data_IF_748637511720
#
_entry.id   IF_748637511720
#
_cell.length_a   1.000
_cell.length_b   1.000
_cell.length_c   1.000
_cell.angle_alpha   90.00
_cell.angle_beta   90.00
_cell.angle_gamma   90.00
#
_symmetry.space_group_name_H-M   'P 1'
#
loop_
_entity.id
_entity.type
_entity.pdbx_description
1 polymer ?
#
# COMPACT_ATOMS: atom_id res chain seq x y z
N UNK A 1 -28.31 30.08 -14.67
CA UNK A 1 -27.84 29.34 -14.04
C UNK A 1 -28.69 27.92 -14.02
N UNK A 2 -28.28 26.72 -14.10
CA UNK A 2 -28.81 25.71 -14.14
C UNK A 2 -29.65 25.45 -13.11
N UNK A 3 -31.22 25.27 -13.09
CA UNK A 3 -31.54 25.11 -11.32
C UNK A 3 -31.45 23.86 -10.84
N UNK A 4 -30.36 22.31 -11.61
CA UNK A 4 -29.93 21.76 -10.52
C UNK A 4 -28.78 21.57 -9.79
N UNK A 5 -28.38 22.66 -9.91
CA UNK A 5 -26.72 22.86 -9.24
C UNK A 5 -27.50 23.45 -7.99
N UNK A 6 -28.82 24.43 -7.84
CA UNK A 6 -29.27 24.45 -6.68
C UNK A 6 -29.87 24.12 -5.85
N UNK A 7 -30.14 22.65 -6.26
CA UNK A 7 -30.28 21.52 -5.22
C UNK A 7 -29.54 20.83 -4.54
N UNK A 8 -28.46 20.64 -5.12
CA UNK A 8 -27.55 20.11 -4.51
C UNK A 8 -26.87 20.80 -3.87
N UNK A 9 -26.64 21.88 -3.99
CA UNK A 9 -25.75 23.07 -2.65
C UNK A 9 -27.17 23.53 -1.33
N UNK A 10 -28.42 22.93 -1.53
CA UNK A 10 -29.23 23.34 -0.49
C UNK A 10 -29.53 21.87 0.35
N UNK A 11 -28.91 20.71 -0.23
CA UNK A 11 -29.09 19.27 0.87
C UNK A 11 -27.93 19.28 1.44
N UNK A 12 -25.96 19.95 1.01
CA UNK A 12 -25.08 20.01 1.92
C UNK A 12 -25.03 20.64 2.97
N UNK A 13 -26.09 21.78 2.96
CA UNK A 13 -26.26 22.81 3.83
C UNK A 13 -26.23 22.68 5.10
N UNK A 14 -27.45 22.01 5.35
CA UNK A 14 -27.78 21.19 6.74
C UNK A 14 -27.28 20.39 7.52
N UNK A 15 -26.46 19.85 7.19
CA UNK A 15 -25.49 18.90 7.84
C UNK A 15 -24.23 19.64 8.87
N UNK A 16 -23.62 20.96 7.87
CA UNK A 16 -22.51 21.62 7.85
C UNK A 16 -22.89 22.69 8.96
N UNK A 17 -24.18 22.85 9.30
CA UNK A 17 -24.56 24.11 10.34
C UNK A 17 -24.43 23.24 11.74
N UNK A 18 -24.66 22.03 11.87
CA UNK A 18 -24.91 21.23 13.08
C UNK A 18 -23.55 21.15 13.37
N UNK A 19 -22.70 20.39 12.34
CA UNK A 19 -21.41 20.26 13.01
C UNK A 19 -20.72 21.32 12.88
N UNK A 20 -20.95 22.63 12.87
CA UNK A 20 -20.20 23.68 13.20
C UNK A 20 -20.36 24.01 14.55
N UNK A 21 -21.73 23.82 14.50
CA UNK A 21 -22.60 24.07 16.36
C UNK A 21 -21.57 23.09 16.99
N UNK A 22 -21.55 21.83 16.75
CA UNK A 22 -21.04 20.63 17.69
C UNK A 22 -18.90 20.93 18.07
N UNK A 23 -18.31 21.40 17.21
CA UNK A 23 -17.31 21.95 17.10
C UNK A 23 -17.31 22.90 17.64
N UNK A 24 -18.19 23.80 17.93
CA UNK A 24 -17.77 25.08 18.74
C UNK A 24 -17.96 24.80 20.34
N UNK A 25 -18.91 23.61 20.88
CA UNK A 25 -19.42 23.30 22.49
C UNK A 25 -18.31 22.45 22.57
N UNK A 26 -17.33 21.58 21.50
CA UNK A 26 -16.07 20.07 21.83
C UNK A 26 -15.30 20.75 20.91
N UNK A 27 -14.18 21.63 20.95
CA UNK A 27 -13.21 22.34 19.95
C UNK A 27 -12.02 20.86 20.02
N UNK A 28 -11.79 20.18 20.61
CA UNK A 28 -10.63 19.48 21.03
C UNK A 28 -11.15 17.89 20.33
N UNK A 29 -12.43 17.98 20.77
CA UNK A 29 -13.21 16.89 20.04
C UNK A 29 -12.88 16.67 18.33
N UNK A 30 -13.59 18.22 18.00
CA UNK A 30 -13.61 18.03 16.84
C UNK A 30 -12.24 18.42 15.73
N UNK A 31 -11.06 18.67 16.54
CA UNK A 31 -9.37 19.07 16.00
C UNK A 31 -9.49 17.68 15.81
N UNK A 32 -9.89 16.75 16.85
CA UNK A 32 -9.62 15.47 16.64
C UNK A 32 -9.88 14.41 15.54
N UNK A 33 -11.12 14.79 15.24
CA UNK A 33 -11.69 13.78 14.46
C UNK A 33 -11.52 13.75 12.89
N UNK A 34 -10.61 14.35 12.56
CA UNK A 34 -10.05 14.68 11.49
C UNK A 34 -8.68 13.48 11.38
N UNK A 35 -7.75 13.48 12.52
CA UNK A 35 -6.74 12.74 12.32
C UNK A 35 -6.95 11.57 13.05
N UNK A 36 -8.08 11.41 13.63
CA UNK A 36 -8.94 10.12 14.16
C UNK A 36 -9.74 9.20 12.93
N UNK A 37 -9.78 10.45 12.13
CA UNK A 37 -10.34 9.55 10.38
C UNK A 37 -9.42 8.71 9.64
N UNK A 38 -8.14 10.06 9.81
CA UNK A 38 -6.83 9.38 8.72
C UNK A 38 -6.66 8.17 9.71
N UNK A 39 -6.62 8.47 10.69
CA UNK A 39 -5.75 6.87 11.60
C UNK A 39 -6.67 5.55 10.97
N UNK A 40 -7.78 5.58 11.49
CA UNK A 40 -9.02 4.94 10.71
C UNK A 40 -8.57 4.59 9.46
N UNK A 41 -8.09 5.16 8.28
CA UNK A 41 -8.09 4.85 6.56
C UNK A 41 -6.77 4.32 6.94
N UNK A 42 -5.84 4.29 7.55
CA UNK A 42 -4.66 3.76 7.30
C UNK A 42 -5.00 2.15 8.33
N UNK A 43 -5.65 2.13 9.32
CA UNK A 43 -5.69 0.88 9.37
C UNK A 43 -6.62 -0.04 9.03
N UNK A 44 -7.72 0.40 8.19
CA UNK A 44 -8.56 -0.43 6.71
C UNK A 44 -7.42 -0.90 5.86
N UNK A 45 -6.54 0.29 5.53
CA UNK A 45 -5.47 0.21 4.60
C UNK A 45 -4.77 -0.96 4.89
N UNK A 46 -4.10 -0.83 5.98
CA UNK A 46 -2.85 -2.27 6.08
C UNK A 46 -3.09 -3.61 6.03
N UNK A 47 -4.58 -3.93 5.94
CA UNK A 47 -4.60 -5.52 5.46
C UNK A 47 -4.64 -5.50 4.18
N UNK A 48 -4.98 -4.30 3.28
CA UNK A 48 -4.72 -4.29 1.95
C UNK A 48 -2.99 -4.21 1.12
N UNK A 49 -2.25 -3.53 2.09
CA UNK A 49 -1.15 -3.41 1.74
C UNK A 49 -0.18 -4.42 2.14
N UNK A 50 0.59 -4.88 1.27
CA UNK A 50 1.51 -6.16 1.44
C UNK A 50 2.58 -5.57 2.00
N UNK A 51 3.25 -6.03 2.76
CA UNK A 51 4.56 -5.43 3.67
C UNK A 51 5.86 -5.80 2.50
N UNK A 52 6.42 -4.96 3.27
CA UNK A 52 7.84 -4.10 2.53
C UNK A 52 8.68 -5.51 2.20
N UNK A 53 8.81 -6.52 2.92
CA UNK A 53 9.48 -7.77 3.20
C UNK A 53 8.41 -9.06 2.00
N UNK A 54 7.56 -8.66 1.39
CA UNK A 54 7.09 -9.24 0.51
C UNK A 54 7.02 -8.65 -0.62
N UNK A 55 7.44 -7.42 -1.06
CA UNK A 55 7.41 -6.57 -1.78
C UNK A 55 9.08 -6.70 -2.20
N UNK A 56 9.88 -7.03 -1.47
CA UNK A 56 11.60 -7.37 -1.87
C UNK A 56 11.31 -8.86 -1.86
N UNK A 57 10.56 -10.17 -1.92
CA UNK A 57 10.75 -10.97 -2.15
C UNK A 57 10.12 -11.12 -3.76
N UNK A 58 9.01 -10.67 -3.96
CA UNK A 58 8.44 -10.33 -5.00
C UNK A 58 9.12 -9.91 -6.38
N UNK A 59 10.01 -8.72 -6.17
CA UNK A 59 10.79 -8.19 -6.89
C UNK A 59 12.30 -8.96 -6.89
N UNK A 60 12.51 -9.89 -6.12
CA UNK A 60 13.66 -10.97 -6.24
C UNK A 60 13.32 -12.74 -7.14
N UNK A 61 11.84 -12.54 -7.68
CA UNK A 61 11.71 -14.07 -7.70
C UNK A 61 11.28 -14.10 -9.39
N UNK A 62 11.54 -12.74 -9.90
CA UNK A 62 11.89 -13.52 -11.51
C UNK A 62 13.08 -13.39 -11.83
N UNK A 63 13.73 -14.34 -11.89
CA UNK A 63 15.39 -14.30 -12.47
C UNK A 63 14.96 -14.50 -13.83
N UNK A 64 16.00 -13.68 -14.71
CA UNK A 64 15.73 -13.55 -15.85
C UNK A 64 17.26 -14.74 -17.00
N UNK A 65 16.65 -15.44 -17.63
CA UNK A 65 17.07 -16.32 -18.34
C UNK A 65 17.72 -16.73 -19.48
N UNK A 66 18.78 -16.85 -19.85
CA UNK A 66 19.43 -16.42 -20.81
C UNK A 66 19.55 -17.48 -21.42
N UNK A 67 18.54 -17.70 -22.91
CA UNK A 67 18.59 -19.52 -23.58
C UNK A 67 19.56 -19.25 -24.82
N UNK A 68 20.22 -19.94 -25.12
CA UNK A 68 20.57 -20.44 -26.40
C UNK A 68 19.57 -20.93 -27.50
N UNK A 69 19.75 -20.48 -28.80
CA UNK A 69 18.88 -20.63 -29.91
C UNK A 69 18.32 -22.03 -30.20
N UNK A 70 18.33 -23.06 -29.32
CA UNK A 70 18.68 -24.12 -29.19
C UNK A 70 17.24 -24.50 -28.33
N UNK A 71 17.00 -22.87 -27.27
CA UNK A 71 16.44 -23.34 -26.19
C UNK A 71 17.09 -24.08 -24.83
N UNK A 72 18.33 -24.24 -24.84
CA UNK A 72 19.50 -24.70 -23.99
C UNK A 72 19.31 -23.40 -23.14
N UNK A 73 19.24 -23.36 -21.75
CA UNK A 73 19.42 -22.30 -20.67
C UNK A 73 21.48 -22.33 -20.20
N UNK A 74 21.76 -21.21 -20.98
CA UNK A 74 22.99 -20.80 -20.86
C UNK A 74 23.48 -20.04 -19.46
N UNK A 75 22.50 -19.20 -18.84
CA UNK A 75 22.87 -18.75 -18.02
C UNK A 75 21.46 -18.52 -17.04
N UNK A 76 21.11 -17.92 -15.36
CA UNK A 76 20.55 -17.64 -15.08
C UNK A 76 20.64 -16.49 -13.94
N UNK A 77 20.18 -15.27 -14.28
CA UNK A 77 20.30 -14.15 -13.06
C UNK A 77 19.11 -13.89 -12.03
N UNK A 78 20.45 -13.97 -11.03
CA UNK A 78 19.30 -13.62 -9.94
C UNK A 78 20.20 -12.72 -9.64
N UNK A 79 19.22 -11.58 -9.01
CA UNK A 79 19.81 -10.49 -7.43
C UNK A 79 20.22 -10.53 -6.76
N UNK A 80 20.35 -11.89 -6.04
CA UNK A 80 20.93 -12.93 -4.61
C UNK A 80 21.05 -14.01 -5.61
N UNK A 81 22.53 -14.03 -5.45
CA UNK A 81 22.96 -15.37 -6.17
C UNK A 81 23.93 -16.55 -4.94
N UNK A 82 22.60 -16.39 -4.31
CA UNK A 82 22.94 -17.30 -3.09
C UNK A 82 22.13 -18.82 -3.16
N UNK A 83 23.10 -19.79 -3.80
CA UNK A 83 22.73 -21.32 -3.28
C UNK A 83 22.71 -21.99 -2.50
N UNK A 84 21.92 -22.30 -1.52
CA UNK A 84 22.18 -22.79 0.04
C UNK A 84 22.21 -24.31 -0.88
N UNK A 85 23.68 -25.10 -0.55
CA UNK A 85 24.57 -26.21 -0.15
C UNK A 85 24.70 -26.54 0.58
N UNK A 86 24.43 -27.81 0.55
CA UNK A 86 24.92 -28.86 1.81
C UNK A 86 26.12 -28.72 2.68
N UNK A 87 26.65 -29.53 3.46
CA UNK A 87 28.31 -29.11 3.95
C UNK A 87 29.06 -29.82 3.36
N UNK A 88 28.77 -31.44 2.78
CA UNK A 88 29.39 -31.71 2.01
C UNK A 88 29.75 -31.58 0.68
N UNK A 89 29.14 -30.46 0.03
CA UNK A 89 29.55 -29.82 -1.11
C UNK A 89 30.24 -29.05 -0.75
N UNK A 90 30.74 -28.11 0.08
CA UNK A 90 31.45 -27.25 0.51
C UNK A 90 33.39 -27.98 0.83
N UNK A 91 34.30 -27.13 -0.07
CA UNK A 91 35.60 -27.04 -0.10
C UNK A 91 36.14 -27.69 1.15
N UNK A 92 36.53 -28.36 2.39
CA UNK A 92 37.01 -28.15 3.38
C UNK A 92 38.79 -27.52 3.34
N UNK A 93 39.31 -27.31 2.06
CA UNK A 93 39.67 -25.90 2.01
C UNK A 93 40.25 -24.55 2.24
#
# INVERSE_FOLDING_TARGET
>A
MPPTLARLATFATRPLRRLGGLARRHPVRAALALPALVLLYLLVLIPFTPGIGDLRKAKSEQPSVLLASDGSVLAEYRRSNRRWVTLDKISPN
#
